data_IF_553945466767
#
_entry.id   IF_553945466767
#
_cell.length_a   1.000
_cell.length_b   1.000
_cell.length_c   1.000
_cell.angle_alpha   90.00
_cell.angle_beta   90.00
_cell.angle_gamma   90.00
#
_symmetry.space_group_name_H-M   'P 1'
#
loop_
_entity.id
_entity.type
_entity.pdbx_description
1 polymer ?
#
# COMPACT_ATOMS: atom_id res chain seq x y z
N UNK A 1 26.92 -3.47 -15.19
CA UNK A 1 26.67 -4.64 -15.49
C UNK A 1 26.18 -4.90 -14.39
N UNK A 2 25.15 -5.87 -14.17
CA UNK A 2 24.56 -6.23 -13.25
C UNK A 2 25.47 -7.30 -12.68
N UNK A 3 26.48 -7.29 -11.91
CA UNK A 3 27.67 -8.56 -11.06
C UNK A 3 26.99 -8.80 -10.14
N UNK A 4 27.52 -10.15 -9.36
CA UNK A 4 27.36 -10.48 -8.02
C UNK A 4 27.84 -9.71 -6.70
N UNK A 5 26.91 -8.58 -6.87
CA UNK A 5 27.18 -7.79 -6.04
C UNK A 5 26.42 -8.08 -4.39
N UNK A 6 27.12 -7.81 -3.51
CA UNK A 6 26.52 -8.03 -2.03
C UNK A 6 25.59 -6.97 -1.26
N UNK A 7 25.87 -6.05 -2.03
CA UNK A 7 25.70 -4.72 -1.88
C UNK A 7 24.84 -4.25 -2.58
N UNK A 8 23.98 -4.67 -3.17
CA UNK A 8 23.17 -4.47 -3.85
C UNK A 8 21.29 -5.80 -3.38
N UNK A 9 21.85 -6.47 -2.02
CA UNK A 9 21.03 -7.32 -1.32
C UNK A 9 20.20 -6.03 -0.28
N UNK A 10 18.82 -6.07 -0.51
CA UNK A 10 18.44 -5.08 0.33
C UNK A 10 17.74 -5.76 1.75
N UNK A 11 17.88 -5.11 2.69
CA UNK A 11 17.18 -5.98 3.81
C UNK A 11 16.02 -4.64 4.54
N UNK A 12 14.84 -4.75 4.52
CA UNK A 12 13.96 -3.98 5.23
C UNK A 12 14.05 -4.16 6.43
N UNK A 13 15.06 -3.15 7.09
CA UNK A 13 14.85 -2.91 8.54
C UNK A 13 13.96 -2.66 9.61
N UNK A 14 14.07 -1.27 8.84
CA UNK A 14 12.37 -0.49 9.39
C UNK A 14 11.45 -0.28 8.42
N UNK A 15 10.11 -0.35 8.60
CA UNK A 15 9.14 -0.17 7.52
C UNK A 15 8.13 0.13 8.43
N UNK A 16 7.45 1.38 8.01
CA UNK A 16 6.27 2.52 7.94
C UNK A 16 5.07 2.36 6.96
N UNK A 17 3.81 2.08 7.11
CA UNK A 17 2.80 2.62 6.39
C UNK A 17 2.13 3.68 7.00
N UNK A 18 1.79 4.43 5.91
CA UNK A 18 0.95 5.45 5.89
C UNK A 18 0.07 5.57 5.02
N UNK A 19 -1.11 6.58 5.46
CA UNK A 19 -2.25 6.62 4.71
C UNK A 19 -2.26 7.80 4.44
N UNK A 20 -3.15 8.46 3.28
CA UNK A 20 -3.93 10.10 3.65
C UNK A 20 -4.94 9.89 2.55
N UNK A 21 -5.63 11.03 2.58
CA UNK A 21 -6.91 11.65 1.72
C UNK A 21 -6.17 11.31 0.17
N UNK A 22 -7.20 11.00 -1.01
CA UNK A 22 -6.75 10.82 -2.21
C UNK A 22 -6.74 12.50 -2.45
N UNK A 23 -5.18 12.10 -3.57
CA UNK A 23 -4.92 14.07 -3.93
C UNK A 23 -3.91 14.80 -2.87
N UNK A 24 -3.93 13.86 -1.71
CA UNK A 24 -2.53 14.80 -0.63
C UNK A 24 -1.10 14.61 -1.79
N UNK A 25 -0.84 15.87 -1.23
CA UNK A 25 0.60 15.54 -2.21
C UNK A 25 1.44 14.71 -1.56
N UNK A 26 2.11 13.68 -2.34
CA UNK A 26 3.46 12.87 -1.65
C UNK A 26 4.91 13.56 -1.73
N UNK A 27 5.80 13.23 -1.05
CA UNK A 27 7.43 13.56 -1.23
C UNK A 27 7.39 13.80 -2.16
N UNK A 28 8.08 14.32 -3.36
CA UNK A 28 8.89 14.57 -4.36
C UNK A 28 10.02 13.71 -4.32
N UNK A 29 10.58 13.63 -3.06
CA UNK A 29 12.14 12.53 -2.47
C UNK A 29 12.09 12.16 -1.21
N UNK A 30 12.95 11.10 -1.11
CA UNK A 30 13.27 10.46 0.36
C UNK A 30 13.59 11.37 1.19
N UNK A 31 14.19 12.10 0.62
CA UNK A 31 15.03 13.08 1.95
C UNK A 31 13.91 14.07 2.51
N UNK A 32 12.58 14.43 1.71
CA UNK A 32 11.95 15.31 2.42
C UNK A 32 10.81 14.67 3.64
N UNK A 33 10.26 15.25 4.54
CA UNK A 33 9.22 15.11 5.61
C UNK A 33 7.64 14.43 4.64
N UNK A 34 7.27 13.41 5.07
CA UNK A 34 5.59 13.38 4.41
C UNK A 34 4.88 14.57 4.96
N UNK A 35 4.13 14.93 4.11
CA UNK A 35 3.27 16.23 4.20
C UNK A 35 1.88 15.92 5.63
N UNK A 36 1.86 16.72 6.04
CA UNK A 36 1.17 16.74 7.48
C UNK A 36 -0.67 15.68 7.45
N UNK A 37 -0.87 15.82 6.12
CA UNK A 37 -1.94 15.09 5.40
C UNK A 37 -1.90 13.58 5.62
N UNK A 38 -0.89 13.11 6.19
CA UNK A 38 -0.18 11.69 5.74
C UNK A 38 -0.04 11.10 7.22
N UNK A 39 -1.17 9.74 7.62
CA UNK A 39 -1.05 9.17 8.72
C UNK A 39 -0.57 7.81 9.08
N UNK A 40 0.88 7.55 10.16
CA UNK A 40 0.65 6.16 10.20
C UNK A 40 0.34 5.68 10.95
N UNK A 41 0.20 4.52 10.29
CA UNK A 41 -0.75 3.17 10.59
C UNK A 41 -0.14 2.20 11.94
N UNK A 42 1.07 2.77 11.76
CA UNK A 42 1.86 1.92 12.69
C UNK A 42 2.46 0.70 12.52
N UNK A 43 2.41 -0.37 13.76
CA UNK A 43 3.61 -1.08 13.65
C UNK A 43 2.63 -2.84 12.57
N UNK A 44 3.48 -3.26 11.54
CA UNK A 44 3.14 -4.37 10.61
C UNK A 44 2.94 -5.13 11.57
N UNK A 45 3.25 -6.86 10.93
CA UNK A 45 2.79 -8.06 11.28
C UNK A 45 4.61 -8.24 10.80
N UNK A 46 5.10 -9.12 11.11
CA UNK A 46 6.52 -9.29 10.82
C UNK A 46 6.39 -10.33 8.99
N UNK A 47 5.58 -10.38 8.99
CA UNK A 47 5.40 -11.27 7.38
C UNK A 47 5.94 -9.76 6.67
N UNK A 48 5.57 -8.79 6.93
CA UNK A 48 6.24 -7.45 6.01
C UNK A 48 4.80 -7.26 5.53
N UNK A 49 5.53 -6.48 4.31
CA UNK A 49 4.97 -5.94 2.90
C UNK A 49 4.64 -6.82 1.99
N UNK A 50 3.90 -6.74 1.06
CA UNK A 50 3.89 -7.96 0.34
C UNK A 50 3.54 -6.73 -0.81
N UNK A 51 4.50 -6.88 -2.09
CA UNK A 51 3.77 -6.06 -3.29
C UNK A 51 3.40 -6.98 -4.45
N UNK A 52 2.26 -7.11 -4.94
CA UNK A 52 1.86 -7.63 -5.96
C UNK A 52 1.97 -7.00 -7.55
N UNK A 53 1.98 -7.04 -8.47
CA UNK A 53 2.11 -6.51 -10.06
C UNK A 53 1.28 -7.83 -10.89
N UNK A 54 0.25 -7.35 -11.36
CA UNK A 54 -0.44 -8.68 -12.13
C UNK A 54 -0.90 -7.70 -13.60
N UNK A 55 -0.68 -8.08 -14.59
CA UNK A 55 -0.76 -7.84 -16.12
C UNK A 55 -1.94 -8.67 -16.73
N UNK A 56 -2.95 -8.61 -17.02
CA UNK A 56 -3.76 -9.65 -18.00
C UNK A 56 -3.76 -9.39 -19.20
N UNK A 57 -3.13 -10.47 -20.10
CA UNK A 57 -2.88 -10.05 -21.77
C UNK A 57 -4.80 -11.34 -22.10
N UNK A 58 -4.80 -10.33 -23.22
CA UNK A 58 -6.19 -11.17 -23.82
C UNK A 58 -5.91 -11.34 -24.93
N UNK A 59 -5.60 -12.73 -25.23
CA UNK A 59 -5.03 -13.29 -26.41
C UNK A 59 -6.35 -12.82 -27.82
N UNK A 60 -5.68 -12.34 -29.05
CA UNK A 60 -6.51 -11.77 -30.00
C UNK A 60 -6.68 -12.90 -30.79
N UNK A 61 -7.24 -13.81 -31.12
CA UNK A 61 -7.53 -15.22 -31.87
C UNK A 61 -8.00 -15.03 -33.00
N UNK A 62 -7.54 -15.13 -34.33
CA UNK A 62 -7.69 -14.44 -35.42
C UNK A 62 -8.04 -16.39 -35.93
N UNK A 63 -9.11 -16.04 -36.93
CA UNK A 63 -10.29 -17.11 -37.28
C UNK A 63 -8.65 -18.11 -38.48
N UNK A 64 -8.15 -17.63 -38.82
CA UNK A 64 -7.21 -18.38 -40.05
C UNK A 64 -5.99 -18.45 -38.97
N UNK A 65 -5.94 -19.28 -37.54
CA UNK A 65 -4.86 -19.43 -36.94
C UNK A 65 -5.37 -19.97 -35.53
N UNK A 66 -5.18 -21.06 -35.30
CA UNK A 66 -5.58 -21.90 -34.25
C UNK A 66 -4.70 -21.32 -33.10
N UNK A 67 -3.25 -20.54 -33.20
CA UNK A 67 -2.94 -19.28 -32.54
C UNK A 67 -3.05 -18.39 -32.12
N UNK A 68 -3.33 -17.34 -30.86
CA UNK A 68 -3.27 -16.21 -30.91
C UNK A 68 -2.55 -15.31 -31.77
N UNK A 69 -3.21 -14.07 -32.52
CA UNK A 69 -2.63 -13.67 -33.56
C UNK A 69 -1.87 -12.36 -32.73
N UNK A 70 -2.28 -12.12 -31.83
CA UNK A 70 -1.43 -10.64 -30.71
C UNK A 70 -1.98 -10.92 -29.15
N UNK A 71 -1.23 -10.94 -28.21
CA UNK A 71 -1.89 -10.44 -27.08
C UNK A 71 -2.51 -8.89 -27.30
N UNK A 72 -3.17 -8.27 -26.21
CA UNK A 72 -3.80 -6.77 -25.83
C UNK A 72 -3.42 -7.24 -24.33
N UNK A 73 -2.78 -5.81 -24.29
CA UNK A 73 -3.00 -5.91 -22.34
C UNK A 73 -4.62 -5.38 -21.45
N UNK A 74 -5.19 -6.59 -21.63
CA UNK A 74 -6.59 -6.08 -20.90
C UNK A 74 -6.40 -5.25 -19.44
N UNK A 75 -5.68 -5.48 -18.32
CA UNK A 75 -5.97 -4.95 -17.07
C UNK A 75 -4.33 -5.06 -16.75
N UNK A 76 -4.18 -4.53 -15.84
CA UNK A 76 -2.85 -3.83 -14.97
C UNK A 76 -3.40 -3.97 -13.35
N UNK A 77 -3.16 -4.66 -12.74
CA UNK A 77 -3.40 -4.39 -11.23
C UNK A 77 -2.14 -4.60 -10.27
N UNK A 78 -2.28 -3.28 -9.61
CA UNK A 78 -0.69 -3.16 -8.57
C UNK A 78 -1.36 -3.65 -7.15
N UNK A 79 -1.29 -4.38 -6.51
CA UNK A 79 -2.02 -4.39 -4.66
C UNK A 79 -0.50 -4.78 -4.13
N UNK A 80 -1.17 -4.71 -2.99
CA UNK A 80 -0.24 -4.04 -1.94
C UNK A 80 -1.04 -5.12 -0.57
N UNK A 81 -0.17 -5.75 -0.21
CA UNK A 81 -0.78 -6.91 1.62
C UNK A 81 -0.22 -6.49 2.73
N UNK A 82 -0.71 -6.40 3.78
CA UNK A 82 -0.23 -6.06 4.41
C UNK A 82 -0.89 -6.29 6.05
N UNK A 83 -0.82 -6.60 6.80
CA UNK A 83 -1.53 -6.73 8.19
C UNK A 83 -1.06 -6.02 9.57
N UNK A 84 -2.06 -5.26 9.86
CA UNK A 84 -1.43 -3.89 10.84
C UNK A 84 -1.56 -4.68 12.36
N UNK A 85 -0.78 -4.50 13.33
CA UNK A 85 -0.94 -5.06 14.63
C UNK A 85 -1.90 -4.50 15.77
N UNK A 86 -1.45 -3.36 15.68
CA UNK A 86 -2.38 -2.08 16.39
C UNK A 86 -3.50 -1.47 15.75
N UNK A 87 -4.87 -1.69 16.86
CA UNK A 87 -6.17 -1.09 16.77
C UNK A 87 -5.82 0.30 17.41
N UNK A 88 -5.72 1.28 16.45
CA UNK A 88 -5.96 2.62 16.49
C UNK A 88 -7.23 3.41 15.73
N UNK A 89 -7.13 4.91 16.65
CA UNK A 89 -8.28 6.05 15.66
C UNK A 89 -8.37 6.12 13.79
N UNK A 90 -7.19 5.51 13.36
CA UNK A 90 -6.99 5.55 12.57
C UNK A 90 -7.09 3.93 10.98
N UNK A 91 -6.53 3.31 12.19
CA UNK A 91 -6.25 1.64 11.65
C UNK A 91 -7.40 0.62 11.77
N UNK A 92 -8.55 1.52 12.69
CA UNK A 92 -9.82 0.39 12.37
C UNK A 92 -10.70 1.01 11.48
N UNK A 93 -10.81 2.77 11.57
CA UNK A 93 -11.70 3.06 10.05
C UNK A 93 -11.08 2.53 8.78
N UNK A 94 -9.57 2.47 8.63
CA UNK A 94 -9.15 2.27 7.64
C UNK A 94 -9.14 0.88 7.14
N UNK A 95 -9.20 -0.16 8.07
CA UNK A 95 -9.89 -1.81 7.76
C UNK A 95 -11.21 -2.26 7.84
N UNK A 96 -12.39 -1.03 8.57
CA UNK A 96 -13.36 -1.79 8.22
C UNK A 96 -14.02 -0.72 7.15
N UNK A 97 -13.15 0.21 6.22
CA UNK A 97 -13.86 0.87 5.43
C UNK A 97 -14.69 2.25 5.79
N UNK A 98 -14.94 2.76 6.99
CA UNK A 98 -16.13 3.70 6.96
C UNK A 98 -15.10 4.77 7.36
N UNK A 99 -15.81 5.55 8.26
CA UNK A 99 -15.88 7.04 8.77
C UNK A 99 -14.74 7.16 10.24
N UNK A 100 -14.57 8.20 10.58
CA UNK A 100 -13.50 7.98 11.66
C UNK A 100 -14.35 7.68 13.42
N UNK A 101 -13.94 7.27 14.21
CA UNK A 101 -13.84 6.72 15.24
C UNK A 101 -14.24 8.58 16.11
N UNK A 102 -15.66 7.94 16.65
CA UNK A 102 -16.17 9.33 17.28
C UNK A 102 -16.39 8.78 19.46
N UNK A 103 -15.88 10.06 19.79
CA UNK A 103 -16.26 9.86 21.58
C UNK A 103 -17.78 9.73 21.57
N UNK A 104 -18.22 8.59 22.42
CA UNK A 104 -20.16 8.70 22.89
C UNK A 104 -20.61 9.64 23.62
N UNK A 105 -19.96 10.50 24.19
CA UNK A 105 -20.20 11.67 24.53
C UNK A 105 -18.93 12.36 25.05
N UNK A 106 -18.13 13.85 25.03
CA UNK A 106 -17.53 14.60 25.65
C UNK A 106 -16.98 14.32 26.77
N UNK A 107 -15.73 13.68 26.92
CA UNK A 107 -15.06 12.97 28.07
C UNK A 107 -15.49 11.92 29.22
N UNK A 108 -16.60 11.07 27.96
CA UNK A 108 -16.67 9.80 28.77
C UNK A 108 -15.36 8.26 28.83
N UNK A 109 -14.48 8.41 27.61
CA UNK A 109 -13.87 7.71 27.37
C UNK A 109 -13.84 6.70 26.49
N UNK A 110 -15.54 6.76 25.87
CA UNK A 110 -15.79 5.59 25.89
C UNK A 110 -16.39 5.70 23.88
N UNK A 111 -15.19 5.33 23.29
CA UNK A 111 -15.43 5.42 21.76
C UNK A 111 -16.06 4.47 21.09
N UNK A 112 -16.94 4.93 20.31
CA UNK A 112 -17.83 4.04 19.42
C UNK A 112 -17.20 4.46 17.68
N UNK A 113 -17.27 3.22 16.75
CA UNK A 113 -16.93 3.09 15.25
C UNK A 113 -18.24 2.64 14.90
N UNK A 114 -19.31 2.92 14.19
CA UNK A 114 -20.55 3.03 13.26
C UNK A 114 -20.11 2.55 12.07
N UNK A 115 -20.25 0.81 11.62
CA UNK A 115 -20.06 0.64 10.26
C UNK A 115 -21.44 1.01 9.33
N UNK A 116 -21.37 1.93 8.62
CA UNK A 116 -22.18 1.96 8.03
C UNK A 116 -23.06 1.02 7.13
N UNK A 117 -24.06 1.16 6.70
CA UNK A 117 -24.86 -0.06 6.30
C UNK A 117 -24.43 0.10 4.78
N UNK A 118 -24.23 1.26 4.25
CA UNK A 118 -24.09 1.36 2.57
C UNK A 118 -22.14 1.12 2.40
N UNK A 119 -21.99 0.02 1.86
CA UNK A 119 -20.11 0.21 1.25
C UNK A 119 -19.78 1.47 1.00
N UNK A 120 -19.06 2.48 1.11
CA UNK A 120 -18.81 3.74 1.09
C UNK A 120 -17.17 3.03 -0.28
N UNK A 121 -16.93 3.46 -1.26
CA UNK A 121 -15.68 3.47 -2.07
C UNK A 121 -14.55 4.14 -1.19
N UNK A 122 -14.09 3.54 -0.02
CA UNK A 122 -13.03 5.01 0.69
C UNK A 122 -11.37 4.52 -0.27
N UNK A 123 -11.46 5.51 -1.45
CA UNK A 123 -10.40 5.81 -1.84
C UNK A 123 -9.55 6.41 -0.87
N UNK A 124 -8.17 6.02 -0.88
CA UNK A 124 -7.33 6.77 0.00
C UNK A 124 -6.20 6.54 -0.96
N UNK A 125 -5.06 7.56 -0.26
CA UNK A 125 -3.36 7.06 -1.26
C UNK A 125 -2.79 6.77 0.33
N UNK A 126 -1.91 5.67 -0.29
CA UNK A 126 -1.18 4.78 0.37
C UNK A 126 0.68 4.87 0.18
N UNK A 127 1.21 4.97 1.58
CA UNK A 127 2.81 5.09 1.53
C UNK A 127 3.62 4.25 2.09
N UNK A 128 4.45 3.30 1.44
CA UNK A 128 5.12 2.63 2.52
C UNK A 128 6.53 3.28 2.42
N UNK A 129 7.03 3.17 3.53
CA UNK A 129 8.66 3.51 3.25
C UNK A 129 9.24 2.23 3.80
N UNK A 130 10.65 2.16 3.83
CA UNK A 130 11.36 1.46 4.42
C UNK A 130 12.68 1.86 4.08
N UNK A 131 13.86 1.81 5.14
CA UNK A 131 15.49 2.21 5.56
C UNK A 131 15.98 0.69 5.54
N UNK A 132 17.06 0.37 4.68
CA UNK A 132 18.41 0.05 5.34
C UNK A 132 19.68 0.54 5.21
N UNK A 133 19.72 0.25 6.73
CA UNK A 133 20.95 1.24 7.61
C UNK A 133 20.20 2.88 7.58
N UNK A 134 21.58 3.06 7.61
CA UNK A 134 21.19 4.67 7.89
C UNK A 134 21.46 5.59 6.33
N UNK A 135 22.23 5.10 5.25
CA UNK A 135 22.24 5.72 3.79
C UNK A 135 21.02 5.26 3.22
N UNK A 136 20.33 4.37 3.44
CA UNK A 136 18.96 3.89 2.14
C UNK A 136 18.08 3.99 1.83
N UNK A 137 17.30 4.64 1.53
CA UNK A 137 15.90 4.54 1.97
C UNK A 137 14.79 4.54 0.79
N UNK A 138 13.68 3.85 0.83
CA UNK A 138 12.68 3.47 -0.23
C UNK A 138 11.44 4.15 0.30
N UNK A 139 10.84 5.06 -0.62
CA UNK A 139 9.84 4.84 -0.75
C UNK A 139 8.69 4.79 -1.81
N UNK A 140 7.72 3.65 -1.46
CA UNK A 140 6.89 4.03 -2.19
C UNK A 140 5.11 4.30 -2.20
N UNK A 141 5.27 4.99 -3.31
CA UNK A 141 3.55 5.94 -3.00
C UNK A 141 2.63 5.40 -4.25
N UNK A 142 1.42 5.14 -3.75
CA UNK A 142 0.63 4.76 -4.57
C UNK A 142 -1.00 6.06 -4.21
N UNK A 143 -1.02 7.01 -5.59
CA UNK A 143 -1.41 8.29 -5.25
C UNK A 143 -3.16 7.78 -5.36
N UNK A 144 -3.39 6.97 -5.48
CA UNK A 144 -4.97 6.30 -5.58
C UNK A 144 -5.18 4.86 -5.66
N UNK A 145 -5.77 4.49 -4.57
CA UNK A 145 -6.13 2.91 -4.31
C UNK A 145 -7.39 2.68 -3.57
N UNK A 146 -7.54 1.68 -3.27
CA UNK A 146 -9.17 1.24 -2.41
C UNK A 146 -8.52 -0.18 -1.63
N UNK A 147 -8.92 -0.76 -0.37
CA UNK A 147 -9.17 -1.84 0.22
C UNK A 147 -9.81 -2.35 -0.49
N UNK A 148 -9.35 -3.54 -1.00
CA UNK A 148 -10.15 -4.46 -1.89
C UNK A 148 -10.44 -5.97 -1.43
N UNK A 149 -10.04 -6.71 -0.18
CA UNK A 149 -9.68 -7.32 0.22
C UNK A 149 -9.63 -7.40 1.92
N UNK A 150 -10.25 -7.70 2.86
CA UNK A 150 -10.12 -7.51 4.26
C UNK A 150 -9.66 -8.60 5.19
N UNK A 151 -8.87 -9.49 5.68
CA UNK A 151 -8.53 -11.10 6.39
C UNK A 151 -9.22 -11.07 7.48
N UNK A 152 -9.89 -12.38 7.76
CA UNK A 152 -10.45 -12.30 8.43
C UNK A 152 -9.55 -11.72 10.37
N UNK A 153 -10.86 -11.16 11.09
CA UNK A 153 -10.62 -10.81 12.56
C UNK A 153 -9.98 -12.31 13.75
N UNK A 154 -8.86 -12.58 13.57
CA UNK A 154 -8.79 -13.89 14.86
C UNK A 154 -8.50 -13.24 16.16
N UNK A 155 -9.55 -13.14 16.90
CA UNK A 155 -9.26 -13.20 18.10
C UNK A 155 -8.92 -14.60 19.45
N UNK A 156 -7.73 -14.54 18.98
CA UNK A 156 -7.16 -16.01 20.27
C UNK A 156 -6.87 -15.51 21.35
N UNK A 157 -6.67 -15.83 22.74
CA UNK A 157 -5.66 -15.72 23.41
C UNK A 157 -3.82 -15.97 23.51
N UNK A 158 -3.61 -16.61 22.21
CA UNK A 158 -2.26 -16.92 22.27
C UNK A 158 -1.79 -16.04 21.31
N UNK A 159 -2.44 -15.30 20.18
CA UNK A 159 -1.77 -14.56 19.12
C UNK A 159 -2.67 -12.97 19.62
N UNK A 160 -1.58 -12.20 18.78
CA UNK A 160 -2.20 -10.87 18.69
C UNK A 160 -3.10 -10.55 17.41
N UNK A 161 -4.33 -9.22 17.60
CA UNK A 161 -4.94 -8.99 16.51
C UNK A 161 -4.44 -8.74 15.30
N UNK A 162 -4.77 -8.93 14.21
CA UNK A 162 -4.21 -8.91 13.35
C UNK A 162 -5.21 -8.35 12.24
N UNK A 163 -5.22 -7.11 11.41
CA UNK A 163 -5.53 -6.57 10.70
C UNK A 163 -5.12 -6.64 9.10
N UNK A 164 -5.48 -8.01 8.53
CA UNK A 164 -5.18 -8.12 7.22
C UNK A 164 -5.70 -7.38 6.12
N UNK A 165 -5.19 -6.20 5.14
CA UNK A 165 -5.88 -5.88 4.43
C UNK A 165 -4.61 -5.79 2.72
N UNK A 166 -5.70 -6.40 2.04
CA UNK A 166 -5.56 -5.80 0.37
C UNK A 166 -5.77 -4.13 -0.31
N UNK A 167 -4.45 -3.74 0.06
CA UNK A 167 -5.16 -2.45 -1.24
C UNK A 167 -4.72 -2.54 -2.76
N UNK A 168 -5.45 -2.58 -3.53
CA UNK A 168 -5.62 -2.06 -4.90
C UNK A 168 -5.11 -0.60 -5.76
N UNK A 169 -4.62 -0.86 -6.01
CA UNK A 169 -3.98 0.76 -6.85
C UNK A 169 -4.83 0.83 -8.04
N UNK A 170 -5.42 2.20 -8.23
CA UNK A 170 -6.20 2.68 -8.88
C UNK A 170 -5.79 3.75 -10.16
N UNK A 171 -6.04 3.78 -11.31
CA UNK A 171 -5.05 4.37 -11.79
C UNK A 171 -6.40 6.43 -11.99
N UNK A 172 -5.44 7.15 -11.35
CA UNK A 172 -5.81 8.43 -11.05
C UNK A 172 -6.53 9.50 -12.45
N UNK A 173 -5.26 8.70 -13.90
CA UNK A 173 -5.74 9.51 -14.51
C UNK A 173 -4.58 8.59 -15.80
N UNK A 174 -4.92 8.18 -17.39
CA UNK A 174 -3.87 7.41 -18.09
C UNK A 174 -2.78 8.02 -18.15
N UNK A 175 -2.55 9.59 -18.24
CA UNK A 175 -1.40 10.42 -18.01
C UNK A 175 -0.55 10.19 -16.57
N UNK A 176 -1.07 9.75 -15.68
CA UNK A 176 -0.17 9.78 -14.11
C UNK A 176 0.21 8.13 -14.24
N UNK A 177 1.38 7.91 -13.11
CA UNK A 177 1.91 6.67 -13.05
C UNK A 177 1.28 6.31 -11.73
N UNK A 178 0.61 4.87 -12.21
CA UNK A 178 -0.43 3.87 -10.80
C UNK A 178 1.04 3.91 -9.42
N UNK A 179 1.44 4.08 -9.23
CA UNK A 179 2.64 3.84 -8.07
C UNK A 179 4.00 4.98 -9.09
N UNK A 180 4.57 5.44 -7.75
CA UNK A 180 6.14 5.80 -7.41
C UNK A 180 6.75 4.90 -6.57
N UNK A 181 7.65 4.55 -7.06
CA UNK A 181 9.18 4.50 -6.22
C UNK A 181 10.02 5.13 -6.82
N UNK A 182 10.16 6.19 -5.19
CA UNK A 182 11.35 6.57 -4.73
C UNK A 182 12.66 6.39 -4.20
N UNK A 183 13.64 6.10 -4.83
CA UNK A 183 14.54 5.39 -4.00
C UNK A 183 16.21 6.18 -3.77
N UNK A 184 16.70 5.76 -2.88
CA UNK A 184 17.89 6.52 -2.52
C UNK A 184 18.78 5.13 -2.20
N UNK A 185 19.04 5.12 -3.39
CA UNK A 185 20.25 3.81 -3.59
C UNK A 185 21.50 4.38 -4.24
N UNK A 186 22.75 4.53 -3.85
CA UNK A 186 23.82 4.04 -5.11
C UNK A 186 23.73 3.56 -6.03
N UNK A 187 23.40 2.46 -5.69
CA UNK A 187 23.55 1.00 -6.93
C UNK A 187 22.99 1.69 -8.04
N UNK A 188 21.85 2.32 -8.22
CA UNK A 188 20.84 3.05 -9.29
C UNK A 188 21.74 3.81 -9.75
N UNK A 189 22.96 4.36 -9.56
CA UNK A 189 23.59 5.41 -10.11
C UNK A 189 24.08 5.03 -11.46
N UNK A 190 23.76 4.70 -12.67
CA UNK A 190 24.31 4.53 -14.13
C UNK A 190 25.93 4.56 -13.97
N UNK A 191 26.84 5.65 -13.33
CA UNK A 191 27.90 5.60 -13.03
C UNK A 191 28.87 5.03 -12.57
N UNK A 192 28.55 4.16 -11.46
CA UNK A 192 29.54 3.05 -10.75
C UNK A 192 29.17 1.80 -11.45
#
# INVERSE_FOLDING_TARGET
MAGNNAAEIRVAGTGRILVAPVGTLAPVDTSVAWAAGWKDLGYTSPDGIKFTKKDKLDPVDTWQSVSPARFIYADRDLTVKFALLQMNEDTLPFFMGGDSIAETAAGSGIYKYDLSSNPKFNEKALGVEFTDGNAITYRFVIPRGQVTENEEISLTRTSAIKLGVTFTALAVDDTKPLATFLMKDGAYNPAS
#
